data_IF_880026169365
#
_entry.id   IF_880026169365
#
_cell.length_a   1.000
_cell.length_b   1.000
_cell.length_c   1.000
_cell.angle_alpha   90.00
_cell.angle_beta   90.00
_cell.angle_gamma   90.00
#
_symmetry.space_group_name_H-M   'P 1'
#
loop_
_entity.id
_entity.type
_entity.pdbx_description
1 polymer ?
#
# COMPACT_ATOMS: atom_id res chain seq x y z
N UNK A 1 27.05 31.12 -10.04
CA UNK A 1 25.75 31.71 -9.86
C UNK A 1 25.15 30.89 -11.75
N UNK A 2 26.31 31.32 -12.30
CA UNK A 2 25.88 30.59 -13.45
C UNK A 2 25.63 28.85 -13.64
N UNK A 3 26.44 28.68 -13.62
CA UNK A 3 26.34 26.51 -13.19
C UNK A 3 25.38 26.47 -12.69
N UNK A 4 24.39 26.76 -11.52
CA UNK A 4 23.20 26.77 -11.03
C UNK A 4 21.89 26.90 -11.76
N UNK A 5 21.77 28.42 -12.77
CA UNK A 5 20.90 28.38 -13.32
C UNK A 5 20.85 27.55 -14.53
N UNK A 6 22.09 27.04 -15.07
CA UNK A 6 22.08 26.14 -16.32
C UNK A 6 21.46 24.42 -15.14
N UNK A 7 21.74 24.08 -14.31
CA UNK A 7 21.23 22.90 -13.66
C UNK A 7 19.70 22.98 -13.31
N UNK A 8 19.71 24.14 -13.44
CA UNK A 8 17.98 23.56 -13.05
C UNK A 8 17.37 24.29 -14.46
N UNK A 9 17.77 24.82 -15.06
CA UNK A 9 17.45 24.39 -16.75
C UNK A 9 17.43 23.19 -17.42
N UNK A 10 18.41 22.54 -17.27
CA UNK A 10 18.90 21.55 -17.29
C UNK A 10 17.64 20.31 -16.83
N UNK A 11 17.35 20.08 -15.18
CA UNK A 11 16.40 19.80 -14.60
C UNK A 11 15.01 20.10 -15.32
N UNK A 12 15.28 21.28 -15.34
CA UNK A 12 13.43 21.95 -15.77
C UNK A 12 13.38 20.96 -17.37
N UNK A 13 14.26 20.78 -18.00
CA UNK A 13 13.65 20.21 -19.52
C UNK A 13 13.76 18.96 -19.41
N UNK A 14 14.19 17.74 -18.39
CA UNK A 14 14.18 16.30 -17.85
C UNK A 14 12.74 16.70 -17.39
N UNK A 15 11.94 17.37 -16.37
CA UNK A 15 10.63 16.76 -15.93
C UNK A 15 9.40 16.64 -16.90
N UNK A 16 10.07 18.26 -18.54
CA UNK A 16 8.87 18.07 -19.21
C UNK A 16 8.98 17.12 -20.59
N UNK A 17 10.49 16.53 -20.34
CA UNK A 17 10.67 15.87 -21.04
C UNK A 17 9.79 13.93 -20.24
N UNK A 18 10.04 13.64 -19.58
CA UNK A 18 9.42 12.81 -18.58
C UNK A 18 8.07 12.93 -18.50
N UNK A 19 7.58 14.22 -18.27
CA UNK A 19 6.20 14.44 -17.90
C UNK A 19 5.06 13.76 -18.78
N UNK A 20 5.49 13.62 -20.36
CA UNK A 20 4.55 12.64 -20.99
C UNK A 20 4.59 11.23 -20.48
N UNK A 21 5.97 10.85 -20.35
CA UNK A 21 5.86 9.32 -19.84
C UNK A 21 4.74 9.23 -18.40
N UNK A 22 5.24 10.51 -17.87
CA UNK A 22 4.37 9.87 -16.58
C UNK A 22 2.88 10.11 -16.47
N UNK A 23 2.02 10.75 -17.91
CA UNK A 23 0.98 10.89 -18.00
C UNK A 23 0.78 10.01 -18.78
N UNK A 24 1.38 9.38 -19.67
CA UNK A 24 0.85 8.25 -20.03
C UNK A 24 0.61 7.00 -18.92
N UNK A 25 1.22 7.04 -18.23
CA UNK A 25 1.93 5.97 -17.00
C UNK A 25 0.45 5.92 -15.98
N UNK A 26 0.46 7.52 -15.70
CA UNK A 26 -0.73 7.41 -14.79
C UNK A 26 -2.07 7.26 -15.50
N UNK A 27 -2.15 7.31 -16.79
CA UNK A 27 -3.20 6.98 -17.60
C UNK A 27 -3.63 5.92 -17.67
N UNK A 28 -2.74 4.77 -17.78
CA UNK A 28 -2.34 3.48 -17.89
C UNK A 28 -2.73 2.64 -16.66
N UNK A 29 -1.97 2.79 -15.39
CA UNK A 29 -1.78 2.19 -13.91
C UNK A 29 -3.64 3.65 -13.55
N UNK A 30 -4.30 3.85 -13.62
CA UNK A 30 -5.49 5.07 -13.28
C UNK A 30 -5.29 5.48 -11.71
N UNK A 31 -3.57 5.47 -11.53
CA UNK A 31 -3.07 6.33 -10.27
C UNK A 31 -2.68 7.19 -10.61
N UNK A 32 -2.23 8.15 -9.44
CA UNK A 32 -1.49 9.46 -9.44
C UNK A 32 -0.03 9.21 -8.87
N UNK A 33 0.50 9.80 -9.63
CA UNK A 33 2.41 9.51 -9.76
C UNK A 33 2.47 11.23 -8.86
N UNK A 34 3.06 10.88 -7.36
CA UNK A 34 3.85 12.03 -6.72
C UNK A 34 4.87 12.06 -6.24
N UNK A 35 5.63 12.95 -6.05
CA UNK A 35 7.19 13.44 -5.62
C UNK A 35 7.29 13.45 -3.87
N UNK A 36 7.38 12.83 -3.18
CA UNK A 36 7.74 12.95 -1.90
C UNK A 36 8.91 13.55 -1.09
N UNK A 37 8.44 14.45 0.05
CA UNK A 37 9.19 14.84 0.79
C UNK A 37 9.66 14.50 2.36
N UNK A 38 10.89 14.29 2.95
CA UNK A 38 11.06 13.34 3.93
C UNK A 38 9.92 14.29 5.32
N UNK A 39 9.23 14.96 4.67
CA UNK A 39 8.21 15.77 6.03
C UNK A 39 7.28 15.35 5.60
N UNK A 40 6.65 14.42 4.16
CA UNK A 40 5.70 14.19 4.12
C UNK A 40 4.65 15.39 2.97
N UNK A 41 5.18 16.58 2.64
CA UNK A 41 4.83 17.06 1.70
C UNK A 41 5.13 16.31 0.40
N UNK A 42 3.91 16.83 -0.75
CA UNK A 42 4.10 15.66 -1.95
C UNK A 42 3.95 16.69 -2.78
N UNK A 43 4.16 16.68 -4.26
CA UNK A 43 3.88 16.79 -5.21
C UNK A 43 3.52 16.17 -6.66
N UNK A 44 2.14 16.37 -7.37
CA UNK A 44 2.02 15.18 -8.32
C UNK A 44 2.83 15.45 -9.19
N UNK A 45 2.43 15.17 -10.34
CA UNK A 45 3.26 15.52 -12.12
C UNK A 45 2.63 16.81 -12.80
N UNK A 46 0.86 17.15 -11.98
CA UNK A 46 0.61 18.21 -12.73
C UNK A 46 0.95 19.52 -12.13
N UNK A 47 2.21 19.55 -10.77
CA UNK A 47 2.00 20.73 -10.10
C UNK A 47 1.38 20.69 -8.68
N UNK A 48 0.37 19.86 -8.84
CA UNK A 48 -0.44 19.80 -7.50
C UNK A 48 0.11 19.61 -5.89
N UNK A 49 -0.07 20.64 -5.33
CA UNK A 49 0.94 19.95 -4.04
C UNK A 49 0.19 19.26 -2.97
N UNK A 50 0.38 18.48 -1.93
CA UNK A 50 -0.42 17.98 -0.95
C UNK A 50 0.33 17.59 -0.10
N UNK A 51 0.02 17.18 0.90
CA UNK A 51 0.43 16.48 2.14
C UNK A 51 -0.06 15.20 2.58
N UNK A 52 0.94 14.37 2.65
CA UNK A 52 0.84 12.95 2.94
C UNK A 52 0.91 12.84 4.20
N UNK A 53 -0.05 12.00 5.24
CA UNK A 53 0.00 11.92 6.45
C UNK A 53 0.42 10.52 7.19
N UNK A 54 1.44 10.52 7.01
CA UNK A 54 1.67 9.39 7.52
C UNK A 54 2.33 8.88 8.57
N UNK A 55 2.31 8.10 9.28
CA UNK A 55 3.74 7.92 10.35
C UNK A 55 4.68 7.91 10.08
N UNK A 56 5.30 8.74 11.08
CA UNK A 56 7.34 8.91 11.10
C UNK A 56 8.47 7.70 10.80
N UNK A 57 7.12 6.48 11.42
CA UNK A 57 8.23 5.44 10.72
C UNK A 57 8.69 4.92 9.64
N UNK A 58 7.29 5.18 8.72
CA UNK A 58 7.55 5.20 7.51
C UNK A 58 8.31 6.07 6.61
N UNK A 59 8.48 7.31 7.07
CA UNK A 59 9.30 8.15 6.40
C UNK A 59 10.80 7.55 6.76
N UNK A 60 10.49 6.79 8.43
CA UNK A 60 12.22 6.35 8.31
C UNK A 60 12.49 5.21 7.53
N UNK A 61 11.27 4.49 7.24
CA UNK A 61 11.65 3.37 6.44
C UNK A 61 12.34 3.88 5.16
N UNK A 62 11.21 4.89 4.17
CA UNK A 62 11.79 5.51 3.42
C UNK A 62 13.44 5.98 3.29
N UNK A 63 13.62 6.33 4.23
CA UNK A 63 15.01 7.22 4.56
C UNK A 63 16.05 6.14 4.68
N UNK A 64 15.72 4.73 4.91
CA UNK A 64 16.18 4.13 5.24
C UNK A 64 16.77 2.61 3.83
N UNK A 65 16.03 3.45 3.08
CA UNK A 65 15.58 2.52 1.74
C UNK A 65 14.83 1.76 1.44
N UNK A 66 13.66 1.37 2.11
CA UNK A 66 13.16 0.41 1.80
C UNK A 66 11.89 0.85 1.33
N UNK A 67 10.82 0.26 0.41
CA UNK A 67 10.07 0.81 -0.26
C UNK A 67 8.59 0.33 0.70
N UNK A 68 8.35 0.97 0.67
CA UNK A 68 6.55 1.02 1.56
C UNK A 68 5.18 1.05 0.80
N UNK A 69 4.38 0.69 1.18
CA UNK A 69 2.77 0.00 0.83
C UNK A 69 1.68 0.08 2.08
N UNK A 70 1.12 1.40 1.82
CA UNK A 70 0.25 1.64 3.13
C UNK A 70 -0.85 2.30 2.99
N UNK A 71 -1.87 2.65 3.50
CA UNK A 71 -3.07 3.65 3.71
C UNK A 71 -2.48 4.64 4.31
N UNK A 72 -2.96 5.72 3.95
CA UNK A 72 -2.41 6.98 3.95
C UNK A 72 -3.49 8.50 4.17
N UNK A 73 -3.37 8.62 4.96
CA UNK A 73 -4.79 10.31 4.39
C UNK A 73 -3.58 11.41 3.55
N UNK A 74 -4.47 12.15 2.91
CA UNK A 74 -3.93 12.70 2.22
C UNK A 74 -4.88 13.86 2.46
N UNK A 75 -4.05 15.32 2.29
CA UNK A 75 -4.92 16.19 2.66
C UNK A 75 -4.26 17.21 1.28
N UNK A 76 -5.29 17.38 0.51
CA UNK A 76 -6.05 18.38 -0.84
C UNK A 76 -6.38 19.48 -0.36
N UNK A 77 -5.66 20.97 0.26
CA UNK A 77 -6.22 22.05 0.55
C UNK A 77 -7.27 21.94 1.74
N UNK A 78 -7.10 21.20 2.72
CA UNK A 78 -8.17 21.01 3.88
C UNK A 78 -8.98 20.14 3.12
N UNK A 79 -9.33 19.40 2.44
CA UNK A 79 -9.16 18.08 1.98
C UNK A 79 -9.11 17.46 2.60
N UNK A 80 -9.36 15.86 3.71
CA UNK A 80 -8.89 14.74 3.88
C UNK A 80 -9.64 13.81 2.81
N UNK A 81 -8.64 12.94 2.08
CA UNK A 81 -8.98 11.51 1.27
C UNK A 81 -7.72 10.70 1.46
N UNK A 82 -8.62 9.83 1.83
CA UNK A 82 -7.47 8.41 1.84
C UNK A 82 -7.67 8.05 1.22
N UNK A 83 -6.03 7.45 0.77
CA UNK A 83 -5.49 6.29 -0.23
C UNK A 83 -4.73 5.16 0.06
N UNK A 84 -3.71 4.63 -1.18
CA UNK A 84 -3.21 3.57 -0.49
C UNK A 84 -1.58 4.09 -1.43
N UNK A 85 -0.91 4.59 -0.60
CA UNK A 85 0.39 4.54 -1.49
C UNK A 85 1.36 4.11 -1.43
N UNK A 86 2.13 3.50 -2.49
CA UNK A 86 3.21 2.97 -2.38
C UNK A 86 4.11 3.80 -3.36
N UNK A 87 5.50 3.59 -2.32
CA UNK A 87 6.25 4.63 -2.57
C UNK A 87 8.10 3.62 -2.44
N UNK A 88 8.82 4.26 -3.05
CA UNK A 88 10.08 3.69 -3.32
C UNK A 88 10.82 4.87 -3.30
N UNK A 89 12.15 5.01 -2.46
CA UNK A 89 13.46 5.94 -2.32
C UNK A 89 13.80 6.60 -3.05
N UNK A 90 14.18 7.13 -3.55
CA UNK A 90 14.83 7.78 -4.38
C UNK A 90 15.91 8.53 -4.02
N UNK A 91 17.33 8.88 -5.27
CA UNK A 91 18.17 10.07 -5.16
C UNK A 91 17.26 11.22 -4.92
N UNK A 92 17.83 12.53 -4.17
CA UNK A 92 17.35 13.73 -4.27
C UNK A 92 16.93 14.27 -5.53
N UNK A 93 15.95 14.77 -5.50
CA UNK A 93 15.17 14.97 -6.99
C UNK A 93 15.01 16.58 -6.56
N UNK A 94 15.08 17.40 -6.56
CA UNK A 94 14.38 18.38 -6.93
C UNK A 94 13.78 19.34 -7.92
N UNK A 95 12.76 19.90 -7.65
CA UNK A 95 11.52 20.57 -8.90
C UNK A 95 11.28 21.77 -7.59
N UNK A 96 11.52 22.73 -8.67
CA UNK A 96 11.07 24.50 -8.44
C UNK A 96 11.91 24.46 -7.05
N UNK A 97 13.13 24.11 -6.83
CA UNK A 97 13.79 24.78 -5.73
C UNK A 97 13.37 23.76 -4.15
N UNK A 98 12.49 23.01 -4.17
CA UNK A 98 12.17 21.84 -3.25
C UNK A 98 12.61 20.34 -3.70
N UNK A 99 13.22 19.94 -2.43
CA UNK A 99 13.85 18.33 -2.68
C UNK A 99 13.23 17.42 -2.16
N UNK A 100 13.25 15.96 -3.28
CA UNK A 100 12.23 15.15 -2.73
C UNK A 100 12.78 13.51 -2.70
N UNK A 101 12.36 13.23 -2.12
CA UNK A 101 13.30 12.01 -1.87
C UNK A 101 12.41 10.36 -1.88
N UNK A 102 11.39 11.01 -2.47
CA UNK A 102 11.03 9.57 -2.63
C UNK A 102 9.95 9.51 -4.06
N UNK A 103 9.81 8.69 -4.91
CA UNK A 103 8.64 8.53 -5.59
C UNK A 103 7.29 7.63 -4.88
N UNK A 104 6.54 8.06 -5.64
CA UNK A 104 5.36 7.47 -4.70
C UNK A 104 4.01 7.30 -6.15
N UNK A 105 3.21 5.73 -5.26
CA UNK A 105 1.83 5.89 -6.63
C UNK A 105 1.10 5.92 -5.39
N UNK A 106 0.02 6.74 -6.10
CA UNK A 106 -1.14 6.86 -4.82
C UNK A 106 -2.65 6.14 -5.75
N UNK A 107 -2.90 5.27 -5.23
CA UNK A 107 -4.37 4.59 -5.72
C UNK A 107 -5.23 4.94 -4.87
N UNK A 108 -6.30 5.21 -5.62
CA UNK A 108 -7.97 5.66 -5.09
C UNK A 108 -8.24 3.96 -4.48
N UNK A 109 -9.10 4.41 -2.85
CA UNK A 109 -10.11 3.34 -2.39
C UNK A 109 -10.63 2.32 -3.37
N UNK A 110 -11.32 3.10 -4.06
CA UNK A 110 -12.36 2.92 -5.55
C UNK A 110 -11.42 1.34 -6.22
N UNK A 111 -10.11 2.41 -6.37
CA UNK A 111 -9.39 1.58 -7.52
C UNK A 111 -8.59 0.37 -6.75
N UNK A 112 -8.31 0.49 -5.88
CA UNK A 112 -7.90 -0.91 -4.86
C UNK A 112 -9.29 -2.18 -4.68
N UNK A 113 -10.14 -1.44 -4.66
CA UNK A 113 -11.65 -2.52 -4.73
C UNK A 113 -11.42 -2.96 -5.87
N UNK A 114 -11.33 -2.09 -6.68
CA UNK A 114 -11.87 -2.93 -8.01
C UNK A 114 -10.49 -3.71 -8.47
N UNK A 115 -9.29 -3.19 -7.92
CA UNK A 115 -7.98 -4.19 -8.53
C UNK A 115 -7.59 -5.62 -7.58
N UNK A 116 -8.58 -5.23 -6.35
CA UNK A 116 -8.37 -6.30 -5.33
C UNK A 116 -9.78 -7.38 -5.59
N UNK A 117 -10.63 -6.30 -6.19
CA UNK A 117 -11.84 -7.41 -6.06
C UNK A 117 -11.92 -8.98 -6.90
N UNK A 118 -12.06 -9.79 -5.42
CA UNK A 118 -12.26 -11.14 -6.09
C UNK A 118 -13.61 -11.44 -6.81
N UNK A 119 -13.56 -10.98 -7.61
CA UNK A 119 -15.02 -11.68 -8.42
C UNK A 119 -15.10 -13.39 -8.53
N UNK A 120 -13.96 -13.95 -8.05
CA UNK A 120 -14.63 -15.41 -7.95
C UNK A 120 -15.01 -15.46 -6.52
N UNK A 121 -15.70 -16.82 -6.82
CA UNK A 121 -16.59 -17.09 -5.88
C UNK A 121 -17.73 -16.19 -5.27
N UNK A 122 -18.31 -15.55 -6.31
CA UNK A 122 -19.48 -14.19 -6.06
C UNK A 122 -19.06 -13.71 -5.36
N UNK A 123 -18.17 -12.99 -4.90
CA UNK A 123 -17.63 -11.81 -3.53
C UNK A 123 -18.04 -12.85 -2.21
N UNK A 124 -17.74 -13.82 -2.17
CA UNK A 124 -17.72 -14.46 -0.83
C UNK A 124 -16.12 -14.78 -0.50
N UNK A 125 -14.96 -14.12 -1.41
CA UNK A 125 -14.25 -13.76 -0.73
C UNK A 125 -13.20 -12.87 0.01
N UNK A 126 -12.68 -12.49 0.74
CA UNK A 126 -12.40 -11.75 1.98
C UNK A 126 -10.80 -11.43 1.49
N UNK A 127 -10.58 -10.14 1.31
CA UNK A 127 -8.86 -9.94 0.62
C UNK A 127 -8.27 -9.46 2.19
N UNK A 128 -7.70 -9.29 2.56
CA UNK A 128 -6.54 -8.47 3.25
C UNK A 128 -5.18 -8.23 3.09
N UNK A 129 -4.27 -6.84 3.08
CA UNK A 129 -3.16 -6.70 3.44
C UNK A 129 -2.68 -6.65 4.58
N UNK A 130 -1.79 -7.47 5.07
CA UNK A 130 -0.99 -7.13 6.11
C UNK A 130 0.60 -6.19 5.97
N UNK A 131 0.74 -5.32 6.93
CA UNK A 131 2.28 -5.10 6.95
C UNK A 131 3.22 -6.08 7.47
N UNK A 132 4.35 -5.60 7.77
CA UNK A 132 5.37 -6.56 8.36
C UNK A 132 5.09 -6.71 9.77
N UNK A 133 4.64 -6.19 10.70
CA UNK A 133 3.63 -6.75 11.73
C UNK A 133 2.62 -7.00 12.08
N UNK A 134 1.92 -7.69 10.98
CA UNK A 134 0.41 -8.46 10.80
C UNK A 134 -0.33 -7.16 10.86
N UNK A 135 -0.53 -5.87 10.64
CA UNK A 135 -1.48 -5.11 11.03
C UNK A 135 -2.33 -4.96 9.72
N UNK A 136 -3.35 -4.67 9.29
CA UNK A 136 -4.40 -4.80 8.38
C UNK A 136 -3.98 -3.49 7.72
N UNK A 137 -3.75 -3.19 6.51
CA UNK A 137 -3.18 -2.01 5.73
C UNK A 137 -4.61 -1.77 4.68
N UNK A 138 -5.00 -2.95 4.27
CA UNK A 138 -6.47 -2.77 3.75
C UNK A 138 -7.03 -4.16 3.43
N UNK A 139 -8.22 -3.50 3.58
CA UNK A 139 -9.36 -4.65 3.84
C UNK A 139 -10.35 -4.72 2.44
N UNK A 140 -11.02 -5.68 2.09
CA UNK A 140 -12.59 -5.21 0.50
C UNK A 140 -13.44 -5.76 1.52
N UNK A 141 -13.44 -6.20 2.48
CA UNK A 141 -14.43 -5.98 3.28
C UNK A 141 -15.32 -4.65 4.11
N UNK A 142 -16.49 -4.75 3.18
CA UNK A 142 -16.70 -2.84 3.36
C UNK A 142 -17.72 -2.58 4.96
N UNK A 143 -18.24 -3.92 5.78
CA UNK A 143 -18.63 -3.18 6.87
C UNK A 143 -18.11 -2.86 8.12
N UNK A 144 -16.72 -3.24 8.35
CA UNK A 144 -15.99 -3.24 9.67
C UNK A 144 -15.16 -2.13 9.51
N UNK A 145 -14.96 -0.85 9.90
CA UNK A 145 -14.06 0.06 10.41
C UNK A 145 -13.53 -0.83 11.42
N UNK A 146 -13.63 -1.36 12.29
CA UNK A 146 -12.75 -2.30 13.21
C UNK A 146 -11.67 -3.00 12.46
N UNK A 147 -11.67 -3.19 12.00
CA UNK A 147 -10.12 -4.12 10.97
C UNK A 147 -9.08 -3.05 11.26
N UNK A 148 -9.23 -1.71 10.59
CA UNK A 148 -8.21 -0.61 10.23
C UNK A 148 -6.97 -0.99 11.70
N UNK A 149 -7.34 -1.32 12.86
CA UNK A 149 -5.95 -1.59 14.24
C UNK A 149 -6.26 -2.52 14.59
N UNK A 150 -6.01 -4.23 14.28
CA UNK A 150 -5.93 -5.13 14.68
C UNK A 150 -5.43 -6.20 13.76
N UNK A 151 -4.56 -6.76 14.45
CA UNK A 151 -3.46 -7.90 13.93
C UNK A 151 -4.62 -8.62 13.21
N UNK A 152 -4.57 -9.36 11.73
CA UNK A 152 -5.09 -10.17 11.94
C UNK A 152 -5.73 -11.85 12.06
N UNK A 153 -4.21 -12.17 12.89
CA UNK A 153 -4.26 -13.38 13.63
C UNK A 153 -4.82 -13.14 15.13
N UNK A 154 -5.55 -12.14 15.52
CA UNK A 154 -5.79 -11.62 16.78
C UNK A 154 -6.63 -11.86 16.72
N UNK A 155 -7.84 -10.79 15.28
CA UNK A 155 -8.88 -11.40 15.29
C UNK A 155 -9.34 -12.76 14.68
N UNK A 156 -9.01 -13.20 14.01
CA UNK A 156 -9.37 -14.61 13.68
C UNK A 156 -8.94 -15.04 15.06
N UNK A 157 -8.43 -15.46 15.97
CA UNK A 157 -8.26 -15.99 17.28
C UNK A 157 -9.27 -15.47 17.94
N UNK A 158 -9.27 -14.17 18.12
CA UNK A 158 -10.92 -13.18 18.96
C UNK A 158 -12.27 -13.93 18.89
N UNK A 159 -11.89 -14.34 17.47
CA UNK A 159 -13.40 -15.22 17.12
C UNK A 159 -13.83 -16.64 16.97
N UNK A 160 -12.14 -17.17 17.61
CA UNK A 160 -12.36 -18.10 17.91
C UNK A 160 -12.12 -19.53 16.65
N UNK A 161 -12.04 -18.66 15.63
CA UNK A 161 -11.94 -18.82 13.82
C UNK A 161 -10.46 -19.91 13.98
N UNK A 162 -9.85 -19.62 14.88
CA UNK A 162 -8.47 -20.78 14.68
C UNK A 162 -7.94 -20.92 16.00
N UNK A 163 -7.55 -22.31 16.24
CA UNK A 163 -6.75 -22.43 17.12
C UNK A 163 -5.50 -22.01 17.55
N UNK A 164 -4.55 -21.42 18.82
CA UNK A 164 -3.78 -20.83 19.45
C UNK A 164 -2.45 -21.48 18.88
N UNK A 165 -2.47 -22.76 18.00
CA UNK A 165 -1.37 -23.54 17.75
C UNK A 165 -1.25 -23.21 16.07
N UNK A 166 -2.38 -22.94 15.49
CA UNK A 166 -2.95 -22.62 14.07
C UNK A 166 -2.61 -21.35 13.43
N UNK A 167 -2.68 -20.24 14.61
CA UNK A 167 -2.22 -18.96 14.97
C UNK A 167 -0.60 -18.78 14.84
N UNK A 168 0.05 -19.55 16.01
CA UNK A 168 1.37 -19.71 15.68
C UNK A 168 2.07 -20.04 14.72
N UNK A 169 1.48 -21.16 13.72
CA UNK A 169 2.17 -21.68 12.76
C UNK A 169 1.96 -20.48 11.40
N UNK A 170 0.84 -20.08 11.67
CA UNK A 170 0.09 -19.54 10.59
C UNK A 170 1.80 -17.98 10.84
N UNK A 171 1.70 -17.24 11.95
CA UNK A 171 2.30 -16.36 11.94
C UNK A 171 4.04 -16.53 11.85
N UNK A 172 4.82 -17.86 12.36
CA UNK A 172 5.82 -18.36 11.74
C UNK A 172 5.86 -18.34 9.77
N UNK A 173 4.84 -18.52 9.26
CA UNK A 173 4.59 -18.88 7.84
C UNK A 173 4.80 -16.99 7.22
N UNK A 174 4.19 -16.16 7.79
CA UNK A 174 3.79 -14.96 7.53
C UNK A 174 5.07 -14.50 7.75
N UNK A 175 5.88 -14.44 8.68
CA UNK A 175 7.04 -13.79 9.38
C UNK A 175 8.43 -14.59 8.25
N UNK A 176 7.96 -15.61 8.13
CA UNK A 176 8.95 -16.73 6.94
C UNK A 176 8.68 -16.10 5.12
N UNK A 177 7.67 -15.39 4.70
CA UNK A 177 7.29 -14.82 3.88
C UNK A 177 6.86 -15.57 3.31
N UNK A 178 6.33 -17.06 3.58
CA UNK A 178 6.11 -18.19 2.44
C UNK A 178 4.81 -17.53 1.90
N UNK A 179 4.62 -18.68 0.41
CA UNK A 179 3.39 -18.60 0.23
C UNK A 179 2.48 -19.99 0.30
N UNK A 180 1.24 -19.91 0.63
CA UNK A 180 0.80 -21.39 0.44
C UNK A 180 -1.50 -21.14 0.55
N UNK A 181 -2.10 -21.82 0.71
CA UNK A 181 -3.35 -22.50 0.90
C UNK A 181 -3.24 -23.17 2.30
N UNK A 182 -4.16 -22.93 2.96
CA UNK A 182 -4.42 -23.79 4.23
C UNK A 182 -5.55 -24.02 4.56
N UNK A 183 -6.38 -24.71 4.72
CA UNK A 183 -7.54 -25.40 5.28
C UNK A 183 -7.61 -24.99 6.73
N UNK A 184 -8.48 -23.84 6.99
CA UNK A 184 -8.60 -24.04 8.57
C UNK A 184 -9.29 -24.77 9.57
N UNK A 185 -9.12 -25.32 9.90
CA UNK A 185 -11.18 -26.40 10.66
C UNK A 185 -11.40 -25.75 11.71
N UNK A 186 -12.56 -25.34 11.56
CA UNK A 186 -13.46 -24.49 12.64
C UNK A 186 -14.96 -24.86 12.46
N UNK A 187 -15.71 -24.31 13.78
CA UNK A 187 -17.39 -24.63 13.34
C UNK A 187 -18.13 -23.82 11.59
N UNK A 188 -16.67 -22.84 11.19
CA UNK A 188 -17.14 -22.46 9.66
C UNK A 188 -15.76 -22.52 8.98
N UNK A 189 -15.14 -24.04 8.70
CA UNK A 189 -14.03 -24.00 8.10
C UNK A 189 -13.85 -22.88 6.85
N UNK A 190 -12.93 -22.86 6.40
CA UNK A 190 -12.45 -22.00 5.69
C UNK A 190 -10.68 -22.40 5.31
N UNK A 191 -11.09 -22.31 3.81
CA UNK A 191 -9.16 -21.98 3.01
C UNK A 191 -8.62 -20.80 3.51
N UNK A 192 -7.74 -20.38 3.48
CA UNK A 192 -6.96 -19.22 3.68
C UNK A 192 -5.64 -19.17 2.82
N UNK A 193 -5.77 -18.04 2.07
CA UNK A 193 -4.45 -18.51 1.33
C UNK A 193 -3.30 -17.30 1.96
N UNK A 194 -2.27 -17.59 1.48
CA UNK A 194 -1.06 -15.78 2.16
C UNK A 194 0.11 -16.32 0.45
N UNK A 195 0.33 -14.73 0.85
CA UNK A 195 1.15 -14.67 -0.81
C UNK A 195 1.96 -13.57 -0.66
N UNK A 196 3.10 -13.27 0.08
CA UNK A 196 4.11 -12.23 -0.26
C UNK A 196 3.90 -10.94 -1.28
N UNK A 197 3.93 -10.24 -1.33
CA UNK A 197 4.11 -8.68 -2.53
C UNK A 197 5.70 -9.01 -2.83
N UNK A 198 5.83 -9.28 -3.95
CA UNK A 198 7.40 -8.99 -4.04
C UNK A 198 7.50 -7.15 -4.25
N UNK A 199 8.67 -6.66 -3.85
CA UNK A 199 9.42 -5.53 -3.40
C UNK A 199 8.53 -4.69 -2.62
N UNK A 200 7.52 -5.21 -1.61
CA UNK A 200 7.12 -4.58 -0.92
C UNK A 200 7.04 -5.14 0.54
N UNK A 201 7.31 -4.70 1.58
CA UNK A 201 6.86 -5.53 2.80
C UNK A 201 5.18 -5.51 3.71
N UNK A 202 4.90 -6.13 2.27
CA UNK A 202 3.63 -6.41 2.72
C UNK A 202 3.20 -7.76 1.72
N UNK A 203 2.13 -8.82 2.77
CA UNK A 203 1.71 -10.35 2.52
C UNK A 203 0.12 -9.81 2.24
N UNK A 204 -0.68 -10.66 0.83
CA UNK A 204 -1.77 -10.52 0.44
C UNK A 204 -2.25 -11.83 1.44
N UNK A 205 -3.61 -11.66 1.95
CA UNK A 205 -4.18 -12.67 2.77
C UNK A 205 -5.29 -12.71 1.81
N UNK A 206 -5.92 -14.16 1.38
CA UNK A 206 -7.47 -14.31 1.19
C UNK A 206 -8.52 -15.68 1.77
N UNK A 207 -9.48 -14.97 2.53
CA UNK A 207 -10.19 -16.35 3.19
C UNK A 207 -11.22 -16.42 2.53
N UNK A 208 -11.66 -17.57 2.25
CA UNK A 208 -12.54 -18.18 1.26
C UNK A 208 -13.41 -19.18 2.50
N UNK A 209 -14.94 -19.37 2.32
CA UNK A 209 -15.02 -20.53 3.37
C UNK A 209 -15.38 -21.40 2.21
N UNK A 210 -15.49 -22.77 3.26
CA UNK A 210 -15.24 -23.90 2.77
C UNK A 210 -16.72 -24.20 1.76
N UNK A 211 -17.73 -24.14 2.37
CA UNK A 211 -18.71 -24.31 1.79
C UNK A 211 -18.61 -23.35 0.32
N UNK A 212 -18.11 -22.62 -0.01
CA UNK A 212 -18.22 -21.57 -1.17
C UNK A 212 -17.30 -22.06 -2.29
N UNK A 213 -16.32 -22.97 -1.62
CA UNK A 213 -15.17 -23.50 -2.71
C UNK A 213 -15.78 -25.45 -3.13
N UNK A 214 -16.44 -25.77 -2.13
CA UNK A 214 -16.57 -27.26 -2.43
C UNK A 214 -18.46 -27.11 -2.71
#
# INVERSE_FOLDING_TARGET
>A
LEDSLIQEEVRSIELDRNKKFFEAWQKESESTLIFLQENGKAITTDGTKLRVDMPSEFLLDLRNGYNIGKLVSLDYNQKKKDGYLVAIPCQEYTIKGETYTAIGTLYDHSKLDSMLSVKSYNGNAYLFMLDNDGNITYTNQKEDKFFRNYFLLKHLKGDQAITEEEADSLQKKLDGREQGVELVESDKPYYLGYCPIENNNTMLICIVGKSVVD
#
